data_IF_452779458599
#
_entry.id   IF_452779458599
#
_cell.length_a   1.000
_cell.length_b   1.000
_cell.length_c   1.000
_cell.angle_alpha   90.00
_cell.angle_beta   90.00
_cell.angle_gamma   90.00
#
_symmetry.space_group_name_H-M   'P 1'
#
loop_
_entity.id
_entity.type
_entity.pdbx_description
1 polymer ?
#
# COMPACT_ATOMS: atom_id res chain seq x y z
N UNK A 1 -1.08 12.12 -11.34
CA UNK A 1 -1.72 11.38 -11.27
C UNK A 1 -1.97 11.31 -13.29
N UNK A 2 -1.85 12.54 -13.80
CA UNK A 2 -2.14 12.86 -15.04
C UNK A 2 -1.15 12.37 -16.17
N UNK A 3 0.23 12.20 -15.68
CA UNK A 3 0.89 11.32 -16.22
C UNK A 3 0.79 9.89 -16.56
N UNK A 4 0.20 9.44 -15.59
CA UNK A 4 -0.36 8.25 -15.33
C UNK A 4 -1.38 7.81 -16.16
N UNK A 5 -2.24 8.86 -16.73
CA UNK A 5 -3.40 8.69 -17.46
C UNK A 5 -4.48 8.56 -16.90
N UNK A 6 -4.63 9.48 -15.50
CA UNK A 6 -5.55 8.98 -14.47
C UNK A 6 -5.16 8.16 -13.25
N UNK A 7 -3.99 8.02 -12.53
CA UNK A 7 -3.45 7.15 -11.99
C UNK A 7 -2.82 5.09 -12.40
N UNK A 8 -2.92 4.92 -10.95
CA UNK A 8 -2.32 3.46 -10.93
C UNK A 8 -3.66 2.40 -11.66
N UNK A 9 -3.80 1.75 -12.22
CA UNK A 9 -4.38 0.71 -13.29
C UNK A 9 -4.19 -0.45 -12.50
N UNK A 10 -5.69 -1.04 -12.07
CA UNK A 10 -5.71 -2.39 -11.83
C UNK A 10 -5.36 -3.33 -13.01
N UNK A 11 -5.24 -4.66 -12.84
CA UNK A 11 -4.43 -5.50 -13.91
C UNK A 11 -3.10 -5.01 -15.00
N UNK A 12 -2.63 -4.13 -14.16
CA UNK A 12 -0.98 -3.51 -14.66
C UNK A 12 -0.04 -3.39 -13.48
N UNK A 13 1.40 -4.34 -14.16
CA UNK A 13 2.49 -3.79 -13.12
C UNK A 13 3.36 -2.26 -13.64
N UNK A 14 3.29 -1.85 -12.19
CA UNK A 14 3.68 -0.09 -12.79
C UNK A 14 4.69 -0.24 -12.13
N UNK A 15 6.23 -0.33 -12.77
CA UNK A 15 7.87 0.08 -11.78
C UNK A 15 7.87 1.37 -11.84
N UNK A 16 7.91 1.62 -10.61
CA UNK A 16 8.75 3.49 -10.70
C UNK A 16 10.09 3.20 -10.14
N UNK A 17 11.63 3.87 -11.09
CA UNK A 17 12.79 3.85 -10.51
C UNK A 17 13.41 4.96 -10.70
N UNK A 18 14.73 4.86 -10.01
CA UNK A 18 15.35 6.85 -9.72
C UNK A 18 16.11 6.32 -8.65
N UNK A 19 17.21 7.46 -8.83
CA UNK A 19 18.28 7.71 -7.62
C UNK A 19 17.87 7.48 -5.91
N UNK A 20 18.86 7.09 -4.59
CA UNK A 20 18.04 7.29 -3.65
C UNK A 20 17.09 8.09 -3.58
N UNK A 21 16.14 8.80 -2.67
CA UNK A 21 16.12 10.11 -2.18
C UNK A 21 14.68 10.37 -3.16
N UNK A 22 14.82 10.10 -4.38
CA UNK A 22 13.86 10.51 -5.59
C UNK A 22 12.66 10.02 -5.36
N UNK A 23 11.78 9.94 -3.80
CA UNK A 23 10.34 9.52 -3.63
C UNK A 23 9.97 8.44 -3.86
N UNK A 24 10.36 7.21 -4.70
CA UNK A 24 10.15 6.11 -4.81
C UNK A 24 9.00 5.12 -3.32
N UNK A 25 9.68 5.16 -2.41
CA UNK A 25 8.59 4.94 -1.09
C UNK A 25 7.88 6.10 -0.76
N UNK A 26 7.74 6.99 -1.24
CA UNK A 26 6.93 8.06 -0.94
C UNK A 26 5.50 7.44 -1.38
N UNK A 27 5.75 7.21 -3.20
CA UNK A 27 4.49 6.84 -3.68
C UNK A 27 4.08 5.56 -3.53
N UNK A 28 5.12 4.81 -3.43
CA UNK A 28 4.23 3.32 -2.39
C UNK A 28 3.51 3.22 -1.30
N UNK A 29 4.09 3.99 -0.33
CA UNK A 29 3.30 4.73 1.20
C UNK A 29 2.22 5.77 0.54
N UNK A 30 2.24 6.51 -0.17
CA UNK A 30 0.87 7.31 -0.63
C UNK A 30 -0.28 6.49 -1.30
N UNK A 31 0.35 5.30 -2.25
CA UNK A 31 -0.55 4.67 -2.98
C UNK A 31 -1.30 3.54 -2.04
N UNK A 32 -0.60 2.98 -0.86
CA UNK A 32 -0.73 2.12 0.24
C UNK A 32 -2.07 2.44 1.26
N UNK A 33 -1.87 4.35 1.46
CA UNK A 33 -2.66 5.10 2.03
C UNK A 33 -4.11 5.49 1.28
N UNK A 34 -4.24 5.82 0.35
CA UNK A 34 -4.55 6.08 -0.44
C UNK A 34 -5.98 4.89 -0.71
N UNK A 35 -5.76 3.39 -1.13
CA UNK A 35 -6.57 1.90 -1.95
C UNK A 35 -7.02 1.84 0.06
N UNK A 36 -6.10 1.90 0.98
CA UNK A 36 -7.24 1.41 2.42
C UNK A 36 -7.66 2.39 3.28
N UNK A 37 -7.52 3.91 2.50
CA UNK A 37 -8.64 4.77 3.15
C UNK A 37 -9.70 4.97 2.27
N UNK A 38 -9.77 4.62 0.84
CA UNK A 38 -10.61 4.99 -0.01
C UNK A 38 -11.20 3.26 0.06
N UNK A 39 -11.30 2.70 1.09
CA UNK A 39 -12.21 0.97 1.49
C UNK A 39 -11.88 0.25 -0.20
N UNK A 40 -10.65 0.41 -1.14
CA UNK A 40 -10.60 -0.32 -1.82
C UNK A 40 -10.34 -1.91 -2.03
N UNK A 41 -9.45 -2.27 -0.99
CA UNK A 41 -9.31 -3.02 -0.78
C UNK A 41 -8.21 -3.08 0.13
N UNK A 42 -7.77 -4.69 0.58
CA UNK A 42 -6.25 -4.71 1.48
C UNK A 42 -5.04 -4.59 0.76
N UNK A 43 -4.51 -3.81 1.32
CA UNK A 43 -2.77 -3.61 0.77
C UNK A 43 -2.12 -4.43 1.47
N UNK A 44 -0.87 -5.40 0.31
CA UNK A 44 -0.01 -6.17 1.13
C UNK A 44 1.45 -5.15 0.51
N UNK A 45 2.00 -4.77 1.34
CA UNK A 45 3.57 -3.71 1.73
C UNK A 45 4.43 -4.36 1.62
N UNK A 46 5.24 -4.70 0.31
CA UNK A 46 6.09 -5.68 0.60
C UNK A 46 7.78 -4.53 0.76
N UNK A 47 8.56 -4.96 2.18
CA UNK A 47 9.56 -4.04 2.51
C UNK A 47 10.60 -4.61 2.84
N UNK A 48 11.62 -3.89 1.69
CA UNK A 48 12.87 -4.87 1.49
C UNK A 48 13.83 -3.83 1.81
N UNK A 49 13.47 -2.99 2.61
CA UNK A 49 14.70 -2.32 3.26
C UNK A 49 14.38 -1.40 4.46
N UNK A 50 13.14 -1.60 5.21
CA UNK A 50 12.89 -1.63 6.36
C UNK A 50 12.33 0.14 6.64
N UNK A 51 11.76 0.43 5.47
CA UNK A 51 11.38 1.87 4.59
C UNK A 51 9.84 2.17 5.08
N UNK A 52 9.10 1.47 5.20
CA UNK A 52 7.51 1.40 5.78
C UNK A 52 7.40 2.32 7.10
N UNK A 53 6.66 3.12 6.92
CA UNK A 53 6.47 4.40 8.14
C UNK A 53 4.98 4.38 8.42
N UNK A 54 4.39 3.96 10.00
CA UNK A 54 2.50 4.08 10.18
C UNK A 54 2.70 5.73 9.90
N UNK A 55 3.57 5.86 10.96
CA UNK A 55 3.83 7.58 11.06
C UNK A 55 3.73 8.67 9.75
N UNK A 56 4.31 8.36 9.00
CA UNK A 56 4.04 9.26 7.54
C UNK A 56 2.67 8.53 7.00
N UNK A 57 2.59 7.04 7.07
CA UNK A 57 0.49 6.99 6.83
C UNK A 57 -0.50 7.84 7.46
N UNK A 58 0.03 8.21 8.77
CA UNK A 58 -0.92 9.07 9.33
C UNK A 58 -1.02 10.59 9.06
N UNK A 59 0.32 11.04 8.74
CA UNK A 59 0.62 12.27 8.01
C UNK A 59 -0.08 12.24 7.07
N UNK A 60 -0.08 11.11 5.55
CA UNK A 60 -0.79 11.25 4.52
C UNK A 60 -1.80 11.20 4.79
N UNK A 61 -2.51 10.64 5.57
CA UNK A 61 -4.23 10.55 5.90
C UNK A 61 -4.61 12.07 6.47
N UNK A 62 -3.72 12.99 6.80
CA UNK A 62 -3.62 14.20 7.64
C UNK A 62 -4.21 14.96 5.99
N UNK A 63 -3.47 15.06 5.11
CA UNK A 63 -3.06 15.84 4.00
C UNK A 63 -4.76 15.29 2.94
N UNK A 64 -5.61 14.54 3.24
CA UNK A 64 -6.22 13.79 2.72
C UNK A 64 -7.64 14.27 2.67
N UNK A 65 -8.24 14.95 1.65
CA UNK A 65 -9.59 15.61 1.46
C UNK A 65 -10.85 15.25 2.24
N UNK A 66 -11.12 16.35 2.93
CA UNK A 66 -12.23 16.08 4.07
C UNK A 66 -13.52 15.53 3.56
N UNK A 67 -13.47 15.71 2.14
CA UNK A 67 -14.80 14.57 1.44
C UNK A 67 -14.50 12.66 1.59
N UNK A 68 -13.19 12.57 2.33
CA UNK A 68 -12.73 11.23 3.05
C UNK A 68 -13.08 10.87 4.25
N UNK A 69 -13.44 12.21 5.15
CA UNK A 69 -13.40 12.14 6.40
C UNK A 69 -14.76 12.15 7.24
N UNK A 70 -15.43 10.95 7.13
CA UNK A 70 -16.61 11.19 7.48
C UNK A 70 -16.55 10.38 9.19
N UNK A 71 -14.88 9.89 9.29
CA UNK A 71 -15.17 9.32 10.74
C UNK A 71 -13.74 10.15 11.23
N UNK A 72 -13.86 10.37 12.69
CA UNK A 72 -12.40 11.07 13.52
C UNK A 72 -11.59 9.92 12.80
N UNK A 73 -10.18 11.07 13.38
CA UNK A 73 -8.77 10.62 13.23
C UNK A 73 -8.40 9.44 13.56
N UNK A 74 -8.32 9.18 14.67
CA UNK A 74 -7.93 8.17 15.33
C UNK A 74 -8.37 6.96 14.99
N UNK A 75 -10.34 6.60 14.53
CA UNK A 75 -10.39 5.95 14.08
C UNK A 75 -10.64 5.31 12.22
N UNK A 76 -10.01 6.11 11.40
CA UNK A 76 -9.35 5.96 10.40
C UNK A 76 -8.17 5.85 10.31
N UNK A 77 -7.63 5.83 10.75
CA UNK A 77 -6.20 5.91 11.45
C UNK A 77 -6.03 4.31 11.20
N UNK A 78 -6.78 3.90 12.70
CA UNK A 78 -6.73 2.16 12.79
C UNK A 78 -7.39 1.44 11.55
N UNK A 79 -8.50 1.98 11.07
CA UNK A 79 -9.11 1.45 9.93
C UNK A 79 -7.94 1.13 9.38
N UNK A 80 -7.42 2.33 8.64
CA UNK A 80 -6.55 2.21 7.38
C UNK A 80 -5.59 1.16 7.83
N UNK A 81 -4.56 1.59 8.86
CA UNK A 81 -3.70 0.57 9.35
C UNK A 81 -4.01 -0.77 9.26
N UNK A 82 -5.53 -1.25 9.69
CA UNK A 82 -5.52 -2.99 9.33
C UNK A 82 -5.93 -3.47 8.11
N UNK A 83 -6.09 -2.52 7.09
CA UNK A 83 -5.88 -2.91 6.36
C UNK A 83 -4.80 -2.61 5.38
N UNK A 84 -3.59 -2.31 5.85
CA UNK A 84 -2.44 -2.39 5.45
C UNK A 84 -1.32 -3.77 5.76
N UNK A 85 -1.05 -4.55 5.08
CA UNK A 85 -0.51 -5.85 5.45
C UNK A 85 1.32 -5.41 5.54
N UNK A 86 1.99 -5.33 6.47
CA UNK A 86 3.28 -4.82 5.75
C UNK A 86 4.03 -6.39 6.19
N UNK A 87 4.62 -6.79 5.55
CA UNK A 87 5.61 -7.76 5.49
C UNK A 87 7.34 -7.53 5.26
N UNK A 88 8.45 -7.59 6.12
CA UNK A 88 9.49 -7.36 6.17
C UNK A 88 10.10 -8.42 4.87
N UNK A 89 10.88 -8.50 3.66
CA UNK A 89 11.28 -9.32 2.94
C UNK A 89 12.43 -8.40 3.10
N UNK A 90 13.88 -9.48 3.79
CA UNK A 90 15.24 -8.73 3.61
C UNK A 90 15.63 -9.85 2.43
N UNK A 91 15.43 -10.51 2.20
CA UNK A 91 16.26 -11.77 1.49
C UNK A 91 15.17 -12.65 -0.08
N UNK A 92 15.39 -13.03 -0.93
CA UNK A 92 15.05 -13.82 -2.07
C UNK A 92 14.19 -14.60 -1.58
N UNK A 93 14.18 -15.37 -0.63
CA UNK A 93 13.75 -16.65 -0.15
C UNK A 93 12.26 -16.15 0.66
N UNK A 94 12.70 -15.22 1.55
CA UNK A 94 11.69 -14.73 2.10
C UNK A 94 10.85 -14.12 1.40
N UNK A 95 11.22 -13.54 -0.02
CA UNK A 95 9.96 -13.14 -1.05
C UNK A 95 9.64 -13.85 -1.36
N UNK A 96 9.96 -14.98 -1.74
CA UNK A 96 9.27 -16.18 -2.36
C UNK A 96 8.08 -16.62 -1.27
N UNK A 97 8.45 -16.94 -0.40
CA UNK A 97 7.80 -17.47 0.74
C UNK A 97 6.26 -16.97 0.65
N UNK A 98 6.65 -15.38 0.91
CA UNK A 98 5.48 -14.14 0.53
C UNK A 98 4.86 -14.73 -0.50
N UNK A 99 5.41 -14.16 -1.51
CA UNK A 99 4.29 -14.61 -3.01
C UNK A 99 3.73 -16.03 -2.88
N UNK A 100 4.19 -16.93 -2.83
CA UNK A 100 3.78 -17.99 -2.40
C UNK A 100 2.50 -18.47 -1.12
N UNK A 101 2.10 -17.83 -0.77
CA UNK A 101 1.13 -17.44 0.19
C UNK A 101 0.14 -16.27 -0.71
N UNK A 102 0.54 -15.46 -0.60
CA UNK A 102 0.08 -14.53 -1.69
C UNK A 102 -1.20 -15.69 -2.66
N UNK A 103 -0.74 -16.13 -3.48
CA UNK A 103 -1.07 -16.99 -4.43
C UNK A 103 -2.19 -17.91 -3.88
N UNK A 104 -1.91 -18.21 -2.93
CA UNK A 104 -3.24 -19.89 -2.37
C UNK A 104 -3.94 -19.10 -1.38
N UNK A 105 -3.46 -17.93 -1.33
CA UNK A 105 -5.10 -17.06 -0.76
C UNK A 105 -5.09 -16.40 -1.88
N UNK A 106 -5.44 -16.10 -3.00
CA UNK A 106 -6.12 -15.50 -4.04
C UNK A 106 -6.76 -16.25 -4.63
N UNK A 107 -5.93 -17.90 -4.98
CA UNK A 107 -6.34 -18.61 -5.63
C UNK A 107 -8.23 -19.45 -4.64
N UNK A 108 -7.82 -19.34 -3.47
CA UNK A 108 -8.93 -19.65 -2.30
C UNK A 108 -10.00 -18.45 -1.96
N UNK A 109 -9.74 -17.45 -2.50
CA UNK A 109 -11.04 -16.36 -2.81
C UNK A 109 -11.70 -16.58 -4.35
N UNK A 110 -10.88 -17.22 -5.67
CA UNK A 110 -11.42 -17.17 -6.61
C UNK A 110 -12.08 -18.12 -6.86
N UNK A 111 -12.13 -19.26 -5.84
CA UNK A 111 -12.49 -21.02 -5.88
C UNK A 111 -13.69 -20.76 -5.02
N UNK A 112 -14.28 -19.41 -4.77
CA UNK A 112 -15.66 -19.47 -3.70
C UNK A 112 -16.81 -18.47 -4.78
#
# INVERSE_FOLDING_TARGET
DTLLGGGLRKGQLTEITGQSSSGKTQVCLYSAAHVAARHMGAVLYLDTSNSFSPSRIAHILDELPISLIKEPKDMRLKRVMSSIICESVFDIFALFEVLDRLEVSLNCKLNR
#
